data_IF_044866916432
#
_entry.id   IF_044866916432
#
_cell.length_a   1.000
_cell.length_b   1.000
_cell.length_c   1.000
_cell.angle_alpha   90.00
_cell.angle_beta   90.00
_cell.angle_gamma   90.00
#
_symmetry.space_group_name_H-M   'P 1'
#
loop_
_entity.id
_entity.type
_entity.pdbx_description
1 polymer ?
#
# COMPACT_ATOMS: atom_id res chain seq x y z
N UNK A 1 15.37 -7.01 -18.13
CA UNK A 1 16.70 -6.20 -16.90
C UNK A 1 17.01 -5.17 -17.29
N UNK A 2 16.54 -3.92 -16.12
CA UNK A 2 16.80 -2.68 -15.87
C UNK A 2 17.58 -2.67 -14.84
N UNK A 3 18.53 -1.51 -14.64
CA UNK A 3 19.23 -1.00 -13.62
C UNK A 3 19.15 0.72 -12.86
N UNK A 4 18.15 0.86 -12.66
CA UNK A 4 17.99 2.12 -11.97
C UNK A 4 18.71 2.78 -10.70
N UNK A 5 19.67 3.86 -11.19
CA UNK A 5 20.42 4.64 -10.01
C UNK A 5 19.89 6.09 -9.67
N UNK A 6 19.80 6.44 -8.50
CA UNK A 6 19.47 7.76 -7.66
C UNK A 6 20.61 8.25 -6.58
N UNK A 7 20.68 9.23 -6.67
CA UNK A 7 21.96 9.87 -5.98
C UNK A 7 21.02 10.61 -5.17
N UNK A 8 20.83 10.23 -4.13
CA UNK A 8 20.20 11.76 -2.62
C UNK A 8 20.94 12.19 -1.88
N UNK A 9 21.02 13.79 -1.78
CA UNK A 9 21.80 14.38 -1.37
C UNK A 9 20.92 15.08 -0.41
N UNK A 10 21.13 15.11 1.42
CA UNK A 10 20.49 15.37 2.63
C UNK A 10 21.22 15.79 3.41
N UNK A 11 20.73 17.41 4.12
CA UNK A 11 21.76 17.43 5.36
C UNK A 11 23.44 17.19 5.17
N UNK A 12 24.17 16.92 4.02
CA UNK A 12 25.47 16.77 3.54
C UNK A 12 25.91 15.46 3.16
N UNK A 13 24.90 14.75 3.32
CA UNK A 13 25.17 13.06 3.53
C UNK A 13 24.39 13.18 2.26
N UNK A 14 25.40 11.94 0.80
CA UNK A 14 25.06 11.66 0.12
C UNK A 14 24.31 10.24 0.24
N UNK A 15 23.54 9.78 -0.47
CA UNK A 15 23.43 8.10 -0.63
C UNK A 15 23.01 7.74 -1.67
N UNK A 16 23.62 6.76 -2.20
CA UNK A 16 23.43 5.78 -3.82
C UNK A 16 22.09 5.06 -3.88
N UNK A 17 21.38 5.41 -4.12
CA UNK A 17 20.04 3.89 -4.49
C UNK A 17 20.67 3.66 -5.36
N UNK A 18 20.47 1.88 -5.81
CA UNK A 18 20.43 0.96 -6.68
C UNK A 18 19.25 0.47 -6.93
N UNK A 19 18.27 0.35 -8.31
CA UNK A 19 17.32 -0.60 -8.32
C UNK A 19 17.63 -1.45 -9.24
N UNK A 20 18.02 -2.67 -9.07
CA UNK A 20 17.87 -3.85 -10.06
C UNK A 20 16.55 -4.45 -10.30
N UNK A 21 15.73 -3.95 -11.62
CA UNK A 21 14.45 -4.65 -11.84
C UNK A 21 14.21 -5.78 -13.15
N UNK A 22 14.14 -7.00 -12.64
CA UNK A 22 14.04 -8.12 -12.90
C UNK A 22 12.97 -8.89 -13.52
N UNK A 23 12.04 -8.76 -15.06
CA UNK A 23 11.19 -9.10 -15.30
C UNK A 23 10.98 -11.03 -14.91
N UNK A 24 9.58 -11.32 -14.17
CA UNK A 24 9.60 -12.67 -13.96
C UNK A 24 10.52 -13.18 -12.40
N UNK A 25 11.28 -12.22 -11.84
CA UNK A 25 11.82 -12.80 -10.73
C UNK A 25 12.00 -11.36 -9.78
N UNK A 26 12.33 -11.58 -8.41
CA UNK A 26 12.33 -10.75 -7.20
C UNK A 26 13.59 -9.43 -7.76
N UNK A 27 13.01 -8.20 -7.60
CA UNK A 27 13.76 -6.90 -7.82
C UNK A 27 14.66 -7.42 -6.57
N UNK A 28 15.86 -6.41 -6.76
CA UNK A 28 16.78 -6.29 -6.06
C UNK A 28 17.01 -5.12 -5.99
N UNK A 29 17.80 -4.68 -4.78
CA UNK A 29 18.27 -3.15 -4.14
C UNK A 29 19.93 -3.35 -3.87
N UNK A 30 20.29 -1.84 -3.29
CA UNK A 30 21.58 -1.77 -3.28
C UNK A 30 21.70 -0.58 -2.80
N UNK A 31 21.98 0.14 -1.13
CA UNK A 31 22.44 1.55 -0.75
C UNK A 31 23.42 1.78 -0.31
N UNK A 32 24.38 2.51 -1.36
CA UNK A 32 25.37 3.14 -1.22
C UNK A 32 26.15 1.66 -1.50
N UNK A 33 26.04 1.17 -2.87
CA UNK A 33 26.95 -0.28 -2.94
C UNK A 33 26.54 -1.43 -2.17
N UNK A 34 26.13 -1.18 -0.98
CA UNK A 34 25.52 -2.29 -0.42
C UNK A 34 24.69 -2.60 -0.36
N UNK A 35 24.47 -4.35 -0.75
CA UNK A 35 23.02 -5.31 -0.99
C UNK A 35 22.35 -5.33 0.23
N UNK A 36 20.86 -4.75 0.25
CA UNK A 36 19.87 -5.19 1.20
C UNK A 36 19.18 -6.36 0.90
N UNK A 37 18.70 -6.74 1.82
CA UNK A 37 17.71 -7.87 1.79
C UNK A 37 16.32 -7.98 0.58
N UNK A 38 15.82 -6.97 1.18
CA UNK A 38 14.91 -6.83 0.14
C UNK A 38 14.84 -5.27 -0.59
N UNK A 39 14.26 -5.60 -1.35
CA UNK A 39 14.41 -4.23 -2.32
C UNK A 39 13.32 -2.85 -2.33
N UNK A 40 12.69 -3.48 -0.99
CA UNK A 40 11.37 -2.67 -0.04
C UNK A 40 12.03 -1.66 0.71
N UNK A 41 13.60 -1.74 0.99
CA UNK A 41 13.79 -1.16 2.29
C UNK A 41 14.82 0.04 1.59
N UNK A 42 14.83 0.49 0.18
CA UNK A 42 14.85 1.96 -0.30
C UNK A 42 13.98 2.84 -0.22
N UNK A 43 12.22 2.30 0.19
CA UNK A 43 11.26 3.15 0.62
C UNK A 43 11.42 4.11 1.72
N UNK A 44 11.10 5.08 1.12
CA UNK A 44 11.63 6.31 2.90
C UNK A 44 12.95 6.98 2.39
N UNK A 45 13.78 7.03 1.51
CA UNK A 45 15.08 7.46 1.05
C UNK A 45 14.90 8.49 0.16
N UNK A 46 13.94 8.24 -0.47
CA UNK A 46 13.30 9.54 -1.72
C UNK A 46 11.83 9.05 -1.64
N UNK A 47 11.44 10.21 -1.50
CA UNK A 47 10.00 10.78 -1.04
C UNK A 47 9.81 11.55 -2.04
N UNK A 48 9.06 10.68 -3.15
CA UNK A 48 8.92 11.51 -4.39
C UNK A 48 6.99 11.99 -4.29
N UNK A 49 6.83 12.85 -5.26
CA UNK A 49 5.19 12.83 -5.73
C UNK A 49 5.11 13.25 -6.75
N UNK A 50 4.36 12.26 -7.49
CA UNK A 50 4.13 11.83 -9.24
C UNK A 50 2.77 12.59 -9.27
N UNK A 51 2.30 13.66 -10.10
CA UNK A 51 0.83 13.55 -10.65
C UNK A 51 0.89 13.58 -11.87
N UNK A 52 -0.21 12.54 -12.52
CA UNK A 52 -0.27 12.32 -13.75
C UNK A 52 -1.85 12.53 -14.03
N UNK A 53 -2.25 12.31 -15.43
CA UNK A 53 -3.39 12.21 -15.88
C UNK A 53 -4.44 10.98 -14.94
N UNK A 54 -3.61 9.84 -14.89
CA UNK A 54 -3.89 8.27 -14.31
C UNK A 54 -4.48 8.63 -13.08
N UNK A 55 -3.71 10.14 -11.83
CA UNK A 55 -4.83 10.68 -10.80
C UNK A 55 -6.15 10.73 -10.80
N UNK A 56 -6.79 11.42 -11.65
CA UNK A 56 -7.98 11.16 -11.49
C UNK A 56 -8.86 9.98 -11.54
N UNK A 57 -8.16 8.93 -11.91
CA UNK A 57 -8.94 7.59 -11.35
C UNK A 57 -9.26 8.06 -9.56
N UNK A 58 -8.42 8.70 -8.95
CA UNK A 58 -8.75 8.67 -7.48
C UNK A 58 -9.91 9.40 -7.32
N UNK A 59 -10.68 9.79 -7.90
CA UNK A 59 -12.19 10.59 -8.07
C UNK A 59 -12.94 10.08 -9.01
N UNK A 60 -12.65 9.53 -9.80
CA UNK A 60 -13.51 8.81 -10.95
C UNK A 60 -13.59 6.98 -10.91
N UNK A 61 -12.31 6.54 -10.62
CA UNK A 61 -12.27 4.98 -10.54
C UNK A 61 -12.57 4.17 -9.20
N UNK A 62 -12.28 3.00 -9.51
CA UNK A 62 -12.96 1.98 -8.34
C UNK A 62 -12.53 2.65 -6.67
N UNK A 63 -13.38 2.10 -5.61
CA UNK A 63 -12.91 2.12 -4.25
C UNK A 63 -11.53 1.22 -4.03
N UNK A 64 -10.79 0.61 -5.19
CA UNK A 64 -9.34 -0.09 -4.66
C UNK A 64 -8.95 0.90 -5.13
N UNK A 65 -8.81 2.07 -6.30
CA UNK A 65 -7.61 3.25 -6.66
C UNK A 65 -7.64 4.07 -5.36
N UNK A 66 -8.69 3.84 -4.62
CA UNK A 66 -8.32 4.96 -3.44
C UNK A 66 -7.73 4.40 -2.44
N UNK A 67 -7.82 2.97 -2.17
CA UNK A 67 -7.44 2.15 -0.65
C UNK A 67 -5.63 2.62 -1.53
N UNK A 68 -5.44 1.93 -2.44
CA UNK A 68 -3.83 1.83 -3.19
C UNK A 68 -3.19 3.19 -2.88
N UNK A 69 -3.70 4.63 -3.18
CA UNK A 69 -3.25 5.86 -3.18
C UNK A 69 -3.14 5.95 -1.55
N UNK A 70 -3.96 5.58 -0.81
CA UNK A 70 -3.80 5.85 1.09
C UNK A 70 -2.49 5.08 1.46
N UNK A 71 -2.59 3.44 0.67
CA UNK A 71 -1.05 2.96 1.01
C UNK A 71 0.00 3.12 0.66
N UNK A 72 -0.04 3.75 -0.10
CA UNK A 72 1.16 4.35 -1.29
C UNK A 72 1.74 5.72 0.01
N UNK A 73 0.58 6.37 -0.26
CA UNK A 73 1.16 7.65 1.19
C UNK A 73 1.15 7.08 2.48
N UNK A 74 0.84 5.83 2.68
CA UNK A 74 1.29 5.24 4.45
C UNK A 74 2.37 4.82 4.29
N UNK A 75 3.09 3.78 3.21
CA UNK A 75 4.26 3.20 2.63
C UNK A 75 5.55 4.00 2.63
N UNK A 76 5.15 5.23 1.61
CA UNK A 76 5.95 6.63 1.80
C UNK A 76 5.98 7.54 3.19
N UNK A 77 5.17 7.31 3.87
CA UNK A 77 5.33 8.08 5.27
C UNK A 77 5.81 7.30 6.56
N UNK A 78 6.01 5.42 6.28
CA UNK A 78 5.96 4.92 7.90
C UNK A 78 6.30 3.18 6.28
N UNK A 79 7.70 3.04 6.04
CA UNK A 79 8.18 2.23 5.10
C UNK A 79 7.88 0.62 5.78
N UNK A 80 7.79 0.38 7.21
CA UNK A 80 7.28 -0.70 7.58
C UNK A 80 5.81 -1.00 6.91
N UNK A 81 4.82 -0.22 6.48
CA UNK A 81 3.33 -0.87 6.33
C UNK A 81 3.84 -1.47 4.96
N UNK A 82 4.47 -0.95 4.25
CA UNK A 82 4.94 -1.94 3.14
C UNK A 82 4.78 -3.69 3.59
N UNK A 83 5.13 -3.79 4.53
CA UNK A 83 5.13 -5.49 5.18
C UNK A 83 4.02 -5.53 5.43
N UNK A 84 3.83 -4.92 6.29
CA UNK A 84 1.91 -5.49 6.51
C UNK A 84 0.82 -5.84 5.63
N UNK A 85 0.63 -4.79 4.43
CA UNK A 85 0.12 -4.54 3.09
C UNK A 85 0.61 -5.49 2.57
N UNK A 86 1.83 -6.30 2.23
CA UNK A 86 2.57 -7.06 1.71
C UNK A 86 1.95 -8.46 2.10
N UNK A 87 1.89 -8.50 3.59
CA UNK A 87 1.55 -9.52 4.21
C UNK A 87 -0.34 -9.92 4.22
N UNK A 88 -1.05 -8.84 4.41
CA UNK A 88 -2.26 -8.99 4.28
C UNK A 88 -3.27 -9.21 2.95
N UNK A 89 -2.30 -8.64 1.53
CA UNK A 89 -2.72 -9.02 0.63
C UNK A 89 -2.37 -10.73 -0.07
N UNK A 90 -1.08 -10.93 1.13
CA UNK A 90 -0.90 -12.38 0.79
C UNK A 90 -1.94 -13.63 1.53
N UNK A 91 -2.15 -12.83 2.60
CA UNK A 91 -2.95 -13.73 3.66
C UNK A 91 -4.87 -13.86 2.82
N UNK A 92 -4.86 -12.72 2.47
CA UNK A 92 -6.08 -12.23 1.70
C UNK A 92 -6.18 -12.98 0.59
N UNK A 93 -5.41 -13.01 -0.42
CA UNK A 93 -5.23 -14.36 -1.35
C UNK A 93 -5.43 -15.44 -0.88
N UNK A 94 -4.48 -16.32 -0.03
CA UNK A 94 -4.59 -17.77 0.66
C UNK A 94 -5.90 -17.87 0.89
N UNK A 95 -6.41 -17.21 1.48
CA UNK A 95 -7.94 -17.11 1.86
C UNK A 95 -9.04 -17.25 0.94
N UNK A 96 -8.89 -16.69 -0.29
CA UNK A 96 -9.65 -16.59 -1.35
C UNK A 96 -9.76 -17.94 -1.93
N UNK A 97 -7.91 -18.50 -2.29
CA UNK A 97 -7.69 -19.80 -2.81
C UNK A 97 -8.68 -20.73 -1.77
N UNK A 98 -8.45 -20.83 -0.72
CA UNK A 98 -8.71 -21.57 0.00
C UNK A 98 -10.73 -22.12 0.06
N UNK A 99 -11.31 -20.70 0.25
CA UNK A 99 -12.54 -20.76 -0.16
C UNK A 99 -13.11 -21.28 -1.34
N UNK A 100 -12.23 -20.73 -2.47
CA UNK A 100 -12.95 -21.47 -3.56
C UNK A 100 -12.47 -23.01 -3.50
N UNK A 101 -11.44 -23.20 -3.68
CA UNK A 101 -11.41 -25.02 -3.45
C UNK A 101 -12.28 -25.45 -2.49
N UNK A 102 -12.18 -25.23 -1.49
CA UNK A 102 -13.84 -25.93 -0.15
C UNK A 102 -14.77 -25.28 -0.60
N UNK A 103 -15.38 -24.73 -1.68
CA UNK A 103 -16.91 -24.40 -2.35
C UNK A 103 -16.81 -25.88 -3.23
N UNK A 104 -16.06 -25.75 -4.07
CA UNK A 104 -15.73 -26.95 -5.08
C UNK A 104 -16.04 -27.94 -4.35
N UNK A 105 -14.85 -28.28 -3.67
CA UNK A 105 -14.88 -29.98 -2.89
C UNK A 105 -16.09 -30.01 -1.86
N UNK A 106 -16.81 -29.10 -1.65
CA UNK A 106 -18.21 -29.31 -0.83
C UNK A 106 -19.30 -30.16 -1.46
N UNK A 107 -19.15 -29.82 -3.20
CA UNK A 107 -19.17 -30.92 -4.04
C UNK A 107 -19.04 -31.79 -4.06
N UNK A 108 -18.07 -32.42 -3.56
CA UNK A 108 -17.70 -34.06 -3.98
C UNK A 108 -17.61 -34.38 -1.91
N UNK A 109 -18.07 -34.04 -1.17
CA UNK A 109 -18.04 -35.13 0.39
C UNK A 109 -17.09 -34.20 1.06
N UNK A 110 -16.48 -32.86 1.10
CA UNK A 110 -15.82 -32.47 2.86
C UNK A 110 -14.79 -31.76 2.10
N UNK A 111 -14.54 -30.30 2.71
CA UNK A 111 -13.57 -29.83 2.69
C UNK A 111 -12.80 -29.38 4.59
N UNK A 112 -11.86 -29.45 4.64
CA UNK A 112 -11.85 -29.35 6.06
C UNK A 112 -11.51 -28.04 6.45
N UNK A 113 -12.48 -27.21 7.11
CA UNK A 113 -12.14 -25.35 7.30
C UNK A 113 -11.59 -25.29 8.40
N UNK A 114 -11.01 -26.45 9.16
CA UNK A 114 -9.69 -25.90 9.98
C UNK A 114 -9.10 -24.54 10.16
N UNK A 115 -8.39 -24.96 8.58
CA UNK A 115 -7.00 -24.14 8.15
C UNK A 115 -7.77 -22.73 7.95
N UNK A 116 -9.83 -22.40 8.19
CA UNK A 116 -10.08 -21.30 7.85
C UNK A 116 -9.48 -20.15 8.86
N UNK A 117 -10.09 -20.68 10.22
CA UNK A 117 -9.69 -20.10 11.37
C UNK A 117 -8.55 -19.25 11.35
N UNK A 118 -7.47 -19.74 11.14
CA UNK A 118 -5.91 -19.64 11.38
C UNK A 118 -6.04 -17.96 9.86
N UNK A 119 -5.60 -18.61 9.07
CA UNK A 119 -5.92 -17.33 7.46
C UNK A 119 -7.28 -16.26 8.06
N UNK A 120 -8.09 -16.33 8.71
CA UNK A 120 -8.95 -15.37 9.13
C UNK A 120 -8.74 -14.61 10.59
N UNK A 121 -7.72 -15.01 11.34
CA UNK A 121 -6.86 -14.45 12.53
C UNK A 121 -5.72 -13.81 11.92
N UNK A 122 -5.06 -14.38 11.00
CA UNK A 122 -4.13 -13.44 10.18
C UNK A 122 -4.75 -12.32 9.46
N UNK A 123 -5.76 -12.39 8.95
CA UNK A 123 -6.65 -11.49 8.25
C UNK A 123 -7.19 -10.36 8.83
N UNK A 124 -7.58 -10.51 10.25
CA UNK A 124 -8.04 -9.68 10.94
C UNK A 124 -7.12 -8.82 11.94
N UNK A 125 -5.79 -9.64 11.80
CA UNK A 125 -4.53 -8.44 12.85
C UNK A 125 -3.69 -7.92 11.52
N UNK A 126 -3.81 -8.25 10.73
CA UNK A 126 -3.00 -7.52 9.53
C UNK A 126 -4.22 -6.46 9.33
N UNK A 127 -5.60 -6.91 8.75
CA UNK A 127 -6.54 -5.92 8.06
C UNK A 127 -6.56 -5.05 9.64
N UNK A 128 -6.72 -5.08 10.49
CA UNK A 128 -6.95 -3.71 12.14
C UNK A 128 -5.62 -3.11 11.46
N UNK A 129 -4.54 -3.16 11.45
CA UNK A 129 -3.58 -2.52 11.53
C UNK A 129 -2.95 -1.57 9.98
N UNK A 130 -3.67 -1.99 9.17
CA UNK A 130 -3.81 -1.60 7.74
C UNK A 130 -4.79 -0.38 7.93
N UNK A 131 -6.01 -1.10 8.27
CA UNK A 131 -7.32 -0.52 8.79
C UNK A 131 -7.37 1.00 9.39
N UNK A 132 -6.77 0.76 10.60
CA UNK A 132 -6.08 1.98 11.65
C UNK A 132 -5.33 3.43 11.12
N UNK A 133 -4.71 2.61 10.23
CA UNK A 133 -3.42 3.48 9.87
C UNK A 133 -4.00 4.01 8.33
N UNK A 134 -5.27 3.72 7.71
CA UNK A 134 -5.68 4.44 6.57
C UNK A 134 -6.79 5.66 7.29
N UNK A 135 -7.16 5.15 8.58
CA UNK A 135 -8.28 6.44 8.93
C UNK A 135 -7.54 6.89 10.05
N UNK A 136 -6.59 7.21 10.10
CA UNK A 136 -5.46 7.80 10.80
C UNK A 136 -4.81 9.25 9.78
N UNK A 137 -4.49 8.32 8.72
CA UNK A 137 -3.97 9.39 7.58
C UNK A 137 -4.77 10.08 6.75
N UNK A 138 -6.35 9.51 6.77
CA UNK A 138 -7.29 10.53 6.06
C UNK A 138 -7.96 11.69 7.10
N UNK A 139 -7.78 11.58 8.79
CA UNK A 139 -7.66 12.17 9.52
C UNK A 139 -6.57 13.31 9.30
N UNK A 140 -5.31 13.28 9.49
CA UNK A 140 -4.19 13.94 9.12
C UNK A 140 -3.91 14.48 7.98
N UNK A 141 -4.81 13.95 6.93
CA UNK A 141 -4.73 14.52 5.47
C UNK A 141 -5.56 15.66 5.00
N UNK A 142 -6.86 15.62 5.61
CA UNK A 142 -7.79 16.74 5.77
C UNK A 142 -7.64 18.40 5.98
N UNK A 143 -7.17 18.40 6.93
CA UNK A 143 -6.72 19.91 7.01
C UNK A 143 -5.92 20.36 5.84
N UNK A 144 -4.93 19.51 5.32
CA UNK A 144 -4.29 19.60 3.94
C UNK A 144 -4.93 19.95 2.83
N UNK A 145 -5.49 18.89 2.37
CA UNK A 145 -6.11 18.70 1.59
C UNK A 145 -7.17 19.78 1.60
N UNK A 146 -8.25 20.32 2.87
CA UNK A 146 -8.69 21.60 2.95
C UNK A 146 -8.54 23.29 2.19
N UNK A 147 -7.01 22.75 2.67
CA UNK A 147 -6.41 24.07 2.46
C UNK A 147 -5.91 24.56 0.78
N UNK A 148 -5.47 23.30 0.26
CA UNK A 148 -5.28 23.16 -1.14
C UNK A 148 -6.58 22.87 -2.27
N UNK A 149 -7.69 22.61 -1.43
CA UNK A 149 -8.85 22.94 -2.18
C UNK A 149 -9.48 24.10 -2.10
N UNK A 150 -9.59 24.66 -1.21
CA UNK A 150 -9.92 26.31 -0.82
C UNK A 150 -9.54 27.20 -1.94
N UNK A 151 -7.80 26.93 -2.06
CA UNK A 151 -6.95 27.33 -2.81
C UNK A 151 -7.31 27.56 -4.53
N UNK A 152 -7.83 26.11 -5.28
CA UNK A 152 -7.98 25.62 -6.02
C UNK A 152 -9.40 26.48 -6.47
N UNK A 153 -10.84 25.60 -5.52
CA UNK A 153 -11.90 26.48 -5.74
C UNK A 153 -12.04 27.42 -5.43
N UNK A 154 -11.25 28.77 -5.27
CA UNK A 154 -11.21 29.89 -5.12
C UNK A 154 -12.77 30.37 -4.16
N UNK A 155 -12.15 29.35 -3.17
CA UNK A 155 -13.27 29.09 -2.08
C UNK A 155 -14.69 28.88 -2.12
N UNK A 156 -15.00 28.14 -3.17
CA UNK A 156 -16.07 27.51 -3.00
C UNK A 156 -15.78 26.36 -3.10
N UNK A 157 -17.38 25.58 -1.85
CA UNK A 157 -17.48 24.73 -1.46
C UNK A 157 -16.19 24.24 -0.19
N UNK A 158 -17.40 23.42 0.47
CA UNK A 158 -15.93 22.75 1.47
C UNK A 158 -15.56 21.36 1.34
N UNK A 159 -14.14 20.94 1.47
CA UNK A 159 -14.06 19.55 1.03
C UNK A 159 -13.88 18.61 2.66
N UNK A 160 -14.62 17.35 2.61
CA UNK A 160 -14.82 16.44 3.43
C UNK A 160 -14.10 15.12 3.09
N UNK A 161 -13.44 14.33 3.82
CA UNK A 161 -12.51 13.17 3.63
C UNK A 161 -13.13 12.36 4.41
N UNK A 162 -13.93 11.53 3.80
CA UNK A 162 -14.57 10.06 5.32
C UNK A 162 -14.03 8.50 4.66
N UNK A 163 -13.40 8.09 5.72
CA UNK A 163 -12.99 6.39 5.41
C UNK A 163 -14.84 5.81 5.34
N UNK A 164 -15.10 5.22 4.27
CA UNK A 164 -16.02 4.26 4.93
C UNK A 164 -15.94 2.83 4.76
N UNK A 165 -15.97 2.10 6.09
CA UNK A 165 -15.51 0.87 5.93
C UNK A 165 -16.56 0.03 5.82
N UNK A 166 -16.24 -1.34 4.84
CA UNK A 166 -17.97 -2.36 5.55
C UNK A 166 -17.94 -3.14 6.32
N UNK A 167 -16.67 -2.77 7.92
CA UNK A 167 -16.55 -3.31 9.02
C UNK A 167 -17.83 -2.74 10.29
N UNK A 168 -18.07 -1.42 9.90
CA UNK A 168 -20.08 -0.66 10.49
C UNK A 168 -19.01 0.69 10.19
#
# INVERSE_FOLDING_TARGET
RAIVRARVERDDRSTLVELELNPGKANRARINRGAVPRAREVLGILRTVLFAPEDLDLVKGDPSDRRRFLDDLLVLRAPRLAGVRADYERVLKQRNALLKTAFLAKRSGGADMRTLDVWDSHLAQTGAELLAARLGLVEELLPFAQVAYREVSKGQGELGLVYKSSLG
#
